data_IF_476040670872
#
_entry.id   IF_476040670872
#
_cell.length_a   1.000
_cell.length_b   1.000
_cell.length_c   1.000
_cell.angle_alpha   90.00
_cell.angle_beta   90.00
_cell.angle_gamma   90.00
#
_symmetry.space_group_name_H-M   'P 1'
#
loop_
_entity.id
_entity.type
_entity.pdbx_description
1 polymer ?
#
# COMPACT_ATOMS: atom_id res chain seq x y z
N UNK A 1 25.42 -10.09 -0.77
CA UNK A 1 24.14 -10.07 -1.15
C UNK A 1 23.32 -11.68 -1.04
N UNK A 2 22.44 -11.47 -0.15
CA UNK A 2 22.35 -12.90 -0.64
C UNK A 2 21.52 -13.37 -1.66
N UNK A 3 21.58 -14.68 -2.28
CA UNK A 3 21.45 -15.35 -3.37
C UNK A 3 19.91 -15.12 -3.81
N UNK A 4 19.17 -14.54 -4.95
CA UNK A 4 18.53 -14.62 -4.91
C UNK A 4 18.32 -15.75 -6.01
N UNK A 5 16.83 -16.62 -5.28
CA UNK A 5 16.23 -18.07 -5.70
C UNK A 5 14.75 -17.93 -7.19
N UNK A 6 15.21 -19.08 -7.77
CA UNK A 6 13.99 -19.26 -8.51
C UNK A 6 12.61 -19.35 -8.17
N UNK A 7 12.56 -19.92 -6.90
CA UNK A 7 11.27 -19.89 -5.89
C UNK A 7 10.99 -18.38 -5.76
N UNK A 8 11.65 -17.64 -5.17
CA UNK A 8 11.38 -15.73 -4.96
C UNK A 8 11.29 -15.63 -5.78
N UNK A 9 11.34 -15.85 -7.52
CA UNK A 9 10.85 -15.10 -8.24
C UNK A 9 9.76 -15.64 -8.99
N UNK A 10 9.60 -16.75 -8.89
CA UNK A 10 7.97 -17.58 -9.01
C UNK A 10 6.51 -16.91 -7.82
N UNK A 11 7.59 -16.55 -6.69
CA UNK A 11 5.93 -16.00 -5.50
C UNK A 11 6.43 -15.23 -6.32
N UNK A 12 6.88 -13.79 -6.39
CA UNK A 12 6.85 -12.69 -6.96
C UNK A 12 6.22 -12.64 -8.43
N UNK A 13 6.30 -13.33 -9.00
CA UNK A 13 5.20 -13.84 -10.67
C UNK A 13 3.68 -13.95 -10.03
N UNK A 14 3.92 -15.25 -9.24
CA UNK A 14 2.26 -15.67 -8.81
C UNK A 14 1.63 -14.24 -7.87
N UNK A 15 2.41 -13.52 -7.27
CA UNK A 15 1.80 -12.44 -6.54
C UNK A 15 1.11 -11.45 -7.93
N UNK A 16 1.89 -11.24 -8.28
CA UNK A 16 2.23 -9.90 -9.89
C UNK A 16 0.61 -11.09 -10.51
N UNK A 17 0.32 -12.06 -10.80
CA UNK A 17 -0.54 -12.50 -11.38
C UNK A 17 -2.00 -12.40 -10.65
N UNK A 18 -1.95 -12.90 -9.55
CA UNK A 18 -3.16 -12.82 -8.74
C UNK A 18 -3.30 -11.21 -8.33
N UNK A 19 -2.60 -10.39 -9.09
CA UNK A 19 -2.97 -9.03 -8.73
C UNK A 19 -3.69 -8.45 -9.79
N UNK A 20 -3.69 -8.87 -11.01
CA UNK A 20 -4.30 -9.26 -12.08
C UNK A 20 -5.90 -9.45 -12.19
N UNK A 21 -6.35 -10.03 -11.28
CA UNK A 21 -7.71 -10.21 -10.98
C UNK A 21 -9.11 -9.49 -11.24
N UNK A 22 -9.25 -9.32 -12.52
CA UNK A 22 -9.90 -8.20 -13.22
C UNK A 22 -10.86 -7.16 -12.08
N UNK A 23 -11.51 -7.70 -10.58
CA UNK A 23 -12.25 -7.02 -9.61
C UNK A 23 -10.80 -6.39 -8.95
N UNK A 24 -10.20 -7.17 -8.36
CA UNK A 24 -8.66 -6.22 -7.74
C UNK A 24 -8.26 -5.41 -8.46
N UNK A 25 -7.53 -5.58 -9.72
CA UNK A 25 -7.27 -4.93 -10.79
C UNK A 25 -8.15 -3.33 -10.58
N UNK A 26 -9.21 -3.23 -10.92
CA UNK A 26 -10.23 -2.42 -11.01
C UNK A 26 -10.18 -2.00 -9.12
N UNK A 27 -10.46 -2.38 -8.59
CA UNK A 27 -10.25 -2.00 -7.18
C UNK A 27 -9.23 -1.14 -6.78
N UNK A 28 -7.72 -1.98 -7.28
CA UNK A 28 -6.69 -0.87 -7.07
C UNK A 28 -6.92 0.39 -7.98
N UNK A 29 -7.01 0.42 -9.47
CA UNK A 29 -7.06 1.60 -10.30
C UNK A 29 -7.70 2.58 -9.10
N UNK A 30 -9.57 1.86 -9.09
CA UNK A 30 -10.01 2.93 -7.83
C UNK A 30 -8.96 3.67 -6.95
N UNK A 31 -8.31 2.95 -6.03
CA UNK A 31 -8.02 3.18 -4.99
C UNK A 31 -7.16 3.94 -4.92
N UNK A 32 -6.20 3.91 -5.99
CA UNK A 32 -5.02 5.18 -5.95
C UNK A 32 -5.45 6.42 -6.74
N UNK A 33 -6.49 6.23 -7.42
CA UNK A 33 -7.01 7.20 -7.83
C UNK A 33 -7.99 8.47 -7.34
N UNK A 34 -9.11 7.46 -6.30
CA UNK A 34 -10.01 8.17 -5.36
C UNK A 34 -10.12 7.91 -3.52
N UNK A 35 -9.23 7.19 -3.42
CA UNK A 35 -8.91 7.15 -1.76
C UNK A 35 -8.40 7.59 -1.71
N UNK A 36 -8.34 8.90 -0.74
CA UNK A 36 -7.47 9.96 -0.25
C UNK A 36 -8.29 10.39 1.30
N UNK A 37 -8.61 9.63 2.37
CA UNK A 37 -9.23 10.00 3.48
C UNK A 37 -8.45 11.32 4.05
N UNK A 38 -9.09 12.03 4.34
CA UNK A 38 -8.50 13.19 5.12
C UNK A 38 -8.28 12.99 7.18
N UNK A 39 -9.30 12.10 7.47
CA UNK A 39 -9.75 11.73 8.84
C UNK A 39 -10.07 10.12 8.75
N UNK A 40 -10.62 9.97 9.95
CA UNK A 40 -10.85 8.38 10.10
C UNK A 40 -12.69 8.52 9.93
N UNK A 41 -13.21 9.65 10.34
CA UNK A 41 -14.77 10.45 10.27
C UNK A 41 -14.55 10.53 8.79
N UNK A 42 -13.99 11.16 8.68
CA UNK A 42 -14.34 11.28 7.16
C UNK A 42 -14.54 9.72 6.15
N UNK A 43 -13.74 8.77 6.67
CA UNK A 43 -13.79 7.62 5.87
C UNK A 43 -14.47 6.93 5.96
N UNK A 44 -15.22 6.72 6.82
CA UNK A 44 -16.14 5.97 7.53
C UNK A 44 -17.83 6.74 7.35
N UNK A 45 -17.22 7.88 6.41
CA UNK A 45 -18.96 8.81 6.18
C UNK A 45 -18.78 8.51 4.84
N UNK A 46 -18.05 8.51 4.13
CA UNK A 46 -17.40 8.91 2.59
C UNK A 46 -17.82 6.97 2.00
N UNK A 47 -17.31 6.29 2.72
CA UNK A 47 -16.76 4.66 2.35
C UNK A 47 -17.56 3.48 3.36
N UNK A 48 -18.99 4.02 3.40
CA UNK A 48 -19.82 3.29 4.40
C UNK A 48 -19.39 1.43 4.29
N UNK A 49 -20.01 0.99 5.34
CA UNK A 49 -19.45 -0.79 5.56
C UNK A 49 -20.61 -1.50 4.31
N UNK A 50 -20.26 -2.10 3.47
CA UNK A 50 -20.80 -2.68 2.70
C UNK A 50 -21.10 -1.78 1.27
N UNK A 51 -20.33 -0.59 1.05
CA UNK A 51 -20.33 0.11 -0.25
C UNK A 51 -19.36 -0.50 -1.10
N UNK A 52 -19.63 -0.42 -2.63
CA UNK A 52 -18.31 -0.66 -3.47
C UNK A 52 -17.00 -0.42 -3.30
N UNK A 53 -16.99 0.73 -2.61
CA UNK A 53 -15.59 1.70 -2.53
C UNK A 53 -15.04 1.17 -1.24
N UNK A 54 -15.95 0.82 0.08
CA UNK A 54 -15.53 -0.27 0.61
C UNK A 54 -14.87 -1.43 0.44
N UNK A 55 -15.62 -2.14 -0.20
CA UNK A 55 -15.42 -3.31 -1.06
C UNK A 55 -13.53 -3.51 -1.55
N UNK A 56 -13.67 -2.44 -2.46
CA UNK A 56 -12.24 -2.19 -3.07
C UNK A 56 -10.99 -1.48 -2.01
N UNK A 57 -11.36 -0.73 -1.15
CA UNK A 57 -10.66 -0.92 0.19
C UNK A 57 -10.19 -1.95 0.52
N UNK A 58 -10.85 -2.44 1.16
CA UNK A 58 -11.00 -3.81 1.91
C UNK A 58 -9.99 -4.54 0.73
N UNK A 59 -10.32 -4.84 -0.44
CA UNK A 59 -9.87 -5.63 -1.34
C UNK A 59 -8.21 -5.47 -1.65
N UNK A 60 -7.82 -3.91 -2.03
CA UNK A 60 -6.59 -3.95 -1.75
C UNK A 60 -5.37 -4.15 -0.83
N UNK A 61 -6.26 -3.47 0.47
CA UNK A 61 -5.27 -3.55 1.77
C UNK A 61 -5.05 -5.06 2.01
N UNK A 62 -6.12 -6.08 1.97
CA UNK A 62 -6.08 -7.12 2.44
C UNK A 62 -4.95 -7.86 1.57
N UNK A 63 -4.82 -7.60 0.29
CA UNK A 63 -4.24 -8.33 -0.72
C UNK A 63 -2.33 -7.82 -0.10
N UNK A 64 -2.49 -6.46 -0.22
CA UNK A 64 -1.15 -5.90 0.50
C UNK A 64 -0.52 -5.93 2.00
N UNK A 65 -1.31 -6.48 2.62
CA UNK A 65 -0.75 -6.90 3.83
C UNK A 65 -0.48 -8.37 3.64
N UNK A 66 -1.46 -9.29 2.78
CA UNK A 66 -0.91 -10.71 2.65
C UNK A 66 0.50 -10.39 2.08
N UNK A 67 0.75 -10.18 1.15
CA UNK A 67 1.90 -9.90 0.34
C UNK A 67 3.16 -9.16 1.50
N UNK A 68 3.13 -8.23 1.88
CA UNK A 68 3.98 -7.73 2.96
C UNK A 68 4.35 -8.48 4.27
N UNK A 69 3.18 -9.36 4.60
CA UNK A 69 3.57 -10.47 5.51
C UNK A 69 4.62 -11.79 5.38
N UNK A 70 4.15 -11.83 3.52
CA UNK A 70 5.31 -13.24 2.81
C UNK A 70 6.74 -12.38 3.13
N UNK A 71 6.92 -10.83 2.02
CA UNK A 71 8.25 -10.33 2.39
C UNK A 71 8.84 -10.11 3.69
N UNK A 72 8.24 -9.86 4.52
CA UNK A 72 8.46 -9.67 5.98
C UNK A 72 9.28 -10.65 6.48
N UNK A 73 8.52 -12.03 6.29
CA UNK A 73 9.22 -13.06 6.72
C UNK A 73 10.27 -13.94 5.44
N UNK A 74 10.72 -12.72 4.71
CA UNK A 74 12.17 -13.05 4.55
C UNK A 74 11.78 -14.00 2.55
N UNK A 75 10.60 -14.59 2.75
CA UNK A 75 10.39 -15.15 1.71
C UNK A 75 10.49 -14.34 -0.08
N UNK A 76 10.21 -13.40 0.28
CA UNK A 76 10.91 -12.50 -1.32
C UNK A 76 11.99 -11.27 -0.48
N UNK A 77 13.20 -11.82 -1.33
CA UNK A 77 14.15 -10.43 -1.11
C UNK A 77 13.60 -9.23 -0.96
N UNK A 78 13.75 -8.17 -0.23
CA UNK A 78 13.55 -7.11 -0.49
C UNK A 78 13.67 -6.19 -1.58
N UNK A 79 14.77 -6.49 -1.94
CA UNK A 79 15.45 -5.38 -2.92
C UNK A 79 14.50 -5.62 -4.33
N UNK A 80 14.88 -7.02 -4.17
CA UNK A 80 13.77 -7.70 -5.65
C UNK A 80 12.13 -6.72 -5.70
N UNK A 81 12.02 -7.26 -4.26
CA UNK A 81 10.48 -6.98 -4.32
C UNK A 81 10.15 -5.43 -4.61
N UNK A 82 11.38 -4.54 -4.05
CA UNK A 82 11.05 -3.18 -3.87
C UNK A 82 10.94 -2.45 -5.17
N UNK A 83 11.77 -3.11 -6.32
CA UNK A 83 12.01 -2.86 -7.38
C UNK A 83 11.16 -2.53 -8.53
N UNK A 84 10.43 -3.47 -8.11
CA UNK A 84 9.09 -3.94 -9.07
C UNK A 84 7.52 -3.08 -8.12
N UNK A 85 7.53 -3.34 -6.79
CA UNK A 85 6.56 -3.10 -6.02
C UNK A 85 6.29 -1.71 -5.30
N UNK A 86 6.18 -0.67 -6.40
CA UNK A 86 6.16 0.71 -5.74
C UNK A 86 4.84 1.37 -5.10
N UNK A 87 3.47 0.31 -5.70
CA UNK A 87 2.39 0.57 -5.26
C UNK A 87 1.68 0.34 -3.70
N UNK A 88 2.60 -0.57 -3.37
CA UNK A 88 2.39 -1.30 -1.52
C UNK A 88 2.89 0.37 -0.95
N UNK A 89 3.46 1.23 -1.16
CA UNK A 89 3.89 2.36 -0.55
C UNK A 89 2.78 3.32 -0.91
N UNK A 90 2.14 3.30 -1.83
CA UNK A 90 0.84 4.60 -2.21
C UNK A 90 -0.02 3.79 -1.42
N UNK A 91 -0.62 2.68 -1.11
CA UNK A 91 -1.60 2.03 -0.11
C UNK A 91 -0.77 2.73 1.18
N UNK A 92 0.40 2.61 1.81
CA UNK A 92 0.65 2.81 3.12
C UNK A 92 0.34 4.16 3.27
N UNK A 93 0.66 5.02 2.52
CA UNK A 93 0.81 6.21 1.88
C UNK A 93 -0.64 7.21 2.26
N UNK A 94 -1.69 6.44 1.82
CA UNK A 94 -3.35 6.82 1.74
C UNK A 94 -3.64 5.92 3.05
N UNK A 95 -3.30 5.67 4.15
CA UNK A 95 -3.76 4.92 4.76
C UNK A 95 -3.26 4.99 6.64
N UNK A 96 -1.85 5.57 6.51
CA UNK A 96 -0.88 6.30 7.55
C UNK A 96 -1.47 7.12 8.35
N UNK A 97 -1.98 8.04 8.52
CA UNK A 97 -2.87 8.99 8.83
C UNK A 97 -4.02 8.88 9.57
N UNK A 98 -4.88 7.27 8.96
CA UNK A 98 -6.02 6.84 9.63
C UNK A 98 -6.15 5.62 10.50
N UNK A 99 -4.47 5.11 10.52
CA UNK A 99 -3.94 3.62 10.79
C UNK A 99 -4.27 4.06 12.73
N UNK A 100 -3.64 4.94 12.96
CA UNK A 100 -3.89 5.12 14.47
C UNK A 100 -5.46 4.70 14.78
N UNK A 101 -6.28 5.24 14.58
CA UNK A 101 -7.66 5.83 14.96
C UNK A 101 -7.76 4.11 15.01
N UNK A 102 -7.72 3.71 13.99
CA UNK A 102 -8.41 2.05 13.68
C UNK A 102 -7.58 0.70 15.15
N UNK A 103 -6.47 1.59 14.45
CA UNK A 103 -5.68 0.72 16.10
C UNK A 103 -6.44 0.82 17.65
N UNK A 104 -6.58 1.86 17.84
CA UNK A 104 -7.32 2.11 18.96
C UNK A 104 -8.59 2.18 18.86
N UNK A 105 -9.16 2.21 17.67
CA UNK A 105 -11.14 1.54 17.39
C UNK A 105 -10.84 0.09 18.28
N UNK A 106 -10.17 -0.56 17.31
CA UNK A 106 -9.85 -2.56 17.17
C UNK A 106 -9.46 -3.08 18.37
N UNK A 107 -8.98 -2.13 19.20
CA UNK A 107 -7.85 -2.29 20.53
C UNK A 107 -6.75 -3.33 20.16
N UNK A 108 -6.35 -3.15 18.44
CA UNK A 108 -5.25 -3.99 17.64
C UNK A 108 -3.80 -3.12 17.68
N UNK A 109 -2.74 -3.10 18.51
CA UNK A 109 -1.96 -2.22 17.88
C UNK A 109 -1.22 -2.71 17.03
N UNK A 110 -1.33 -3.96 16.42
CA UNK A 110 -0.43 -4.47 14.80
C UNK A 110 -1.39 -4.44 13.76
N UNK A 111 -2.89 -3.82 13.79
CA UNK A 111 -3.35 -3.75 12.82
C UNK A 111 -2.53 -3.10 11.71
N UNK A 112 -2.59 -3.52 10.56
CA UNK A 112 -1.84 -2.99 9.42
C UNK A 112 -0.55 -3.13 9.08
N UNK A 113 0.22 -3.90 10.39
CA UNK A 113 1.84 -3.68 10.90
C UNK A 113 2.45 -4.38 9.90
N UNK A 114 1.96 -5.29 8.87
CA UNK A 114 3.22 -6.01 7.78
C UNK A 114 3.09 -4.35 6.48
N UNK A 115 2.44 -4.12 6.45
CA UNK A 115 2.52 -3.31 5.40
C UNK A 115 3.36 -1.99 5.72
N UNK A 116 3.41 -1.68 6.81
CA UNK A 116 3.73 -0.39 7.35
C UNK A 116 5.36 -0.72 7.80
N UNK A 117 5.87 -1.72 8.19
CA UNK A 117 7.28 -2.37 8.19
C UNK A 117 7.93 -2.55 6.81
N UNK A 118 7.33 -3.03 5.84
CA UNK A 118 7.74 -3.33 4.87
C UNK A 118 7.90 -2.00 3.97
N UNK A 119 7.05 -1.05 3.99
CA UNK A 119 7.20 0.25 3.58
C UNK A 119 8.52 1.41 4.30
N UNK A 120 8.56 1.29 5.98
CA UNK A 120 9.43 1.40 6.13
C UNK A 120 11.23 1.19 5.77
N UNK A 121 10.98 -0.30 5.55
CA UNK A 121 12.24 -0.92 5.03
C UNK A 121 12.01 -0.11 3.62
N UNK A 122 11.29 -0.30 2.51
CA UNK A 122 11.15 0.72 1.25
C UNK A 122 11.73 2.01 1.58
N UNK A 123 10.82 2.90 2.05
CA UNK A 123 11.39 4.44 1.86
C UNK A 123 13.37 4.25 2.49
N UNK A 124 13.67 3.55 3.32
CA UNK A 124 15.13 3.40 3.99
C UNK A 124 15.65 3.16 2.40
N UNK A 125 15.39 2.01 2.05
CA UNK A 125 16.06 1.94 0.56
C UNK A 125 16.19 2.68 -0.38
N UNK A 126 14.88 3.49 -0.73
CA UNK A 126 14.71 4.12 -1.67
C UNK A 126 15.94 5.40 -1.41
N UNK A 127 15.66 5.82 0.05
CA UNK A 127 16.46 7.45 0.07
C UNK A 127 17.84 6.58 0.21
N UNK A 128 18.72 5.52 0.22
CA UNK A 128 19.86 4.92 -0.42
C UNK A 128 19.96 5.61 -1.39
N UNK A 129 18.74 4.67 -2.39
CA UNK A 129 19.34 5.16 -3.85
C UNK A 129 18.95 6.01 -4.43
N UNK A 130 18.02 6.60 -4.20
CA UNK A 130 17.74 7.78 -4.77
C UNK A 130 17.16 9.31 -3.67
N UNK A 131 17.96 9.97 -2.91
CA UNK A 131 17.62 10.57 -1.92
C UNK A 131 16.61 11.76 -1.95
N UNK A 132 15.83 11.73 -0.93
CA UNK A 132 14.86 12.77 -1.66
C UNK A 132 13.69 12.50 -2.52
N UNK A 133 13.50 11.54 -3.17
CA UNK A 133 12.38 10.98 -3.93
C UNK A 133 11.39 10.55 -3.41
N UNK A 134 11.67 9.89 -2.07
CA UNK A 134 10.12 9.94 -1.24
C UNK A 134 9.29 11.16 -1.00
N UNK A 135 10.17 12.44 -0.84
CA UNK A 135 9.45 13.09 -0.21
C UNK A 135 8.83 13.91 -1.33
N UNK A 136 9.41 14.23 -2.48
CA UNK A 136 9.18 14.97 -3.83
C UNK A 136 7.81 13.79 -4.38
N UNK A 137 7.54 12.10 -4.20
CA UNK A 137 6.51 11.59 -4.91
C UNK A 137 5.75 11.95 -4.08
N UNK A 138 5.74 12.21 -2.96
CA UNK A 138 4.63 12.76 -1.34
C UNK A 138 3.84 13.96 -1.79
N UNK A 139 4.84 15.08 -2.20
CA UNK A 139 4.59 15.95 -2.83
C UNK A 139 4.10 16.43 -4.10
N UNK A 140 4.05 15.65 -5.23
CA UNK A 140 3.60 15.61 -6.11
C UNK A 140 1.93 15.25 -6.12
N UNK A 141 1.77 14.06 -4.89
CA UNK A 141 0.43 13.31 -5.01
C UNK A 141 -0.31 14.24 -4.08
N UNK A 142 0.63 14.59 -3.63
CA UNK A 142 -0.21 16.02 -2.16
C UNK A 142 -0.90 17.17 -3.38
N UNK A 143 -0.56 17.41 -4.16
CA UNK A 143 -0.51 18.73 -5.37
C UNK A 143 -1.33 18.67 -6.54
N UNK A 144 -1.68 16.64 -6.74
CA UNK A 144 -2.33 16.43 -7.62
C UNK A 144 -3.82 16.36 -7.06
N UNK A 145 -3.88 16.22 -5.52
CA UNK A 145 -5.46 16.10 -4.81
C UNK A 145 -6.06 18.03 -4.88
N UNK A 146 -5.07 18.75 -5.10
CA UNK A 146 -5.76 20.29 -4.85
C UNK A 146 -6.06 20.66 -6.56
N UNK A 147 -5.44 19.53 -7.54
CA UNK A 147 -5.93 20.11 -8.67
C UNK A 147 -7.11 19.50 -8.98
N UNK A 148 -7.44 18.12 -8.82
CA UNK A 148 -9.16 17.72 -8.78
C UNK A 148 -10.21 18.46 -8.19
N UNK A 149 -9.93 19.38 -7.18
CA UNK A 149 -10.83 19.92 -6.40
C UNK A 149 -11.46 21.28 -7.01
N UNK A 150 -10.42 21.64 -8.11
CA UNK A 150 -10.26 22.63 -9.25
C UNK A 150 -11.25 22.48 -10.71
N UNK A 151 -11.62 21.08 -11.28
CA UNK A 151 -12.15 20.72 -12.31
C UNK A 151 -13.44 20.52 -12.03
#
# INVERSE_FOLDING_TARGET
MAQITYDEVNLMLRLYDMRREPRLRQARAWFVENFHPQSPEEMMKSYPQGSEENTYIRMVISYWDMVASIVNRGLINDELFFDSNGEIWVVWDRMRSIVPTWRAAFKNPLLFHNIEETCKRLETWREKRAPGSTAAMRQMMAQSKSGAKNA
#
